data_IF_869294744725
#
_entry.id   IF_869294744725
#
_cell.length_a   1.000
_cell.length_b   1.000
_cell.length_c   1.000
_cell.angle_alpha   90.00
_cell.angle_beta   90.00
_cell.angle_gamma   90.00
#
_symmetry.space_group_name_H-M   'P 1'
#
loop_
_entity.id
_entity.type
_entity.pdbx_description
1 polymer ?
#
# COMPACT_ATOMS: atom_id res chain seq x y z
N UNK A 1 -24.56 -28.06 -45.43
CA UNK A 1 -23.79 -26.49 -45.94
C UNK A 1 -22.64 -26.65 -44.44
N UNK A 2 -21.58 -26.99 -45.09
CA UNK A 2 -20.45 -27.47 -44.72
C UNK A 2 -19.51 -26.52 -44.45
N UNK A 3 -19.25 -26.20 -43.08
CA UNK A 3 -18.31 -24.72 -42.67
C UNK A 3 -17.39 -25.49 -42.75
N UNK A 4 -16.20 -25.46 -43.32
CA UNK A 4 -15.03 -25.34 -42.85
C UNK A 4 -14.03 -24.52 -42.01
N UNK A 5 -13.97 -25.25 -40.93
CA UNK A 5 -13.09 -23.98 -39.77
C UNK A 5 -11.63 -24.67 -40.23
N UNK A 6 -10.76 -23.56 -40.67
CA UNK A 6 -9.68 -23.89 -41.13
C UNK A 6 -8.80 -23.47 -39.68
N UNK A 7 -7.97 -24.64 -39.35
CA UNK A 7 -6.85 -24.72 -38.18
C UNK A 7 -6.05 -23.88 -38.43
N UNK A 8 -5.84 -22.57 -38.19
CA UNK A 8 -4.41 -22.17 -38.21
C UNK A 8 -3.97 -22.72 -37.07
N UNK A 9 -2.82 -22.91 -37.11
CA UNK A 9 -2.00 -23.85 -36.16
C UNK A 9 -1.21 -22.39 -36.16
N UNK A 10 -1.01 -21.77 -35.31
CA UNK A 10 0.32 -21.05 -35.13
C UNK A 10 1.43 -21.21 -34.17
N UNK A 11 2.05 -21.50 -34.78
CA UNK A 11 3.70 -22.36 -33.80
C UNK A 11 4.28 -20.78 -33.12
N UNK A 12 3.98 -20.71 -31.64
CA UNK A 12 5.30 -19.69 -30.97
C UNK A 12 6.57 -20.67 -30.66
N UNK A 13 7.77 -20.33 -31.33
CA UNK A 13 8.65 -20.67 -31.10
C UNK A 13 8.85 -19.43 -29.82
N UNK A 14 8.69 -19.97 -28.63
CA UNK A 14 9.28 -19.57 -27.11
C UNK A 14 10.91 -19.75 -27.43
N UNK A 15 11.54 -18.54 -27.76
CA UNK A 15 12.68 -18.58 -27.41
C UNK A 15 13.29 -17.97 -25.97
N UNK A 16 13.32 -19.12 -25.34
CA UNK A 16 13.98 -19.25 -23.96
C UNK A 16 15.31 -18.69 -23.57
N UNK A 17 15.03 -17.25 -23.35
CA UNK A 17 16.42 -16.58 -22.90
C UNK A 17 16.38 -17.09 -21.60
N UNK A 18 17.54 -17.73 -21.26
CA UNK A 18 18.42 -17.83 -20.02
C UNK A 18 18.74 -16.47 -19.39
N UNK A 19 18.25 -15.82 -18.71
CA UNK A 19 18.83 -15.42 -17.36
C UNK A 19 19.84 -15.49 -16.50
N UNK A 20 20.81 -15.65 -17.04
CA UNK A 20 22.01 -16.05 -16.36
C UNK A 20 21.97 -14.78 -14.80
N UNK A 21 21.83 -15.40 -14.16
CA UNK A 21 21.78 -15.08 -12.89
C UNK A 21 23.38 -14.97 -12.34
N UNK A 22 24.15 -14.07 -12.89
CA UNK A 22 25.28 -12.90 -12.27
C UNK A 22 24.75 -12.38 -10.62
N UNK A 23 25.52 -13.52 -9.64
CA UNK A 23 25.34 -13.41 -8.72
C UNK A 23 26.31 -12.98 -8.23
N UNK A 24 26.64 -11.23 -7.70
CA UNK A 24 27.94 -10.98 -7.52
C UNK A 24 28.72 -11.46 -6.38
N UNK A 25 30.02 -11.45 -6.24
CA UNK A 25 30.31 -12.40 -5.32
C UNK A 25 30.76 -11.61 -3.86
N UNK A 26 30.29 -12.09 -2.83
CA UNK A 26 30.02 -11.95 -1.72
C UNK A 26 31.15 -10.86 -1.05
N UNK A 27 30.80 -9.61 -1.10
CA UNK A 27 31.75 -8.45 -0.47
C UNK A 27 31.89 -8.98 1.07
N UNK A 28 32.57 -8.25 1.52
CA UNK A 28 33.54 -8.88 2.99
C UNK A 28 32.36 -7.99 4.04
N UNK A 29 31.70 -8.16 5.03
CA UNK A 29 31.15 -7.84 6.21
C UNK A 29 31.46 -6.41 6.35
N UNK A 30 31.04 -5.67 5.50
CA UNK A 30 30.48 -4.47 5.89
C UNK A 30 29.47 -4.33 7.24
N UNK A 31 29.40 -3.57 8.29
CA UNK A 31 28.55 -3.21 9.19
C UNK A 31 27.42 -2.98 8.50
N UNK A 32 26.15 -3.37 8.74
CA UNK A 32 25.06 -2.86 8.17
C UNK A 32 24.89 -1.40 8.80
N UNK A 33 25.12 0.01 7.97
CA UNK A 33 24.77 1.17 8.12
C UNK A 33 23.54 1.60 8.13
N UNK A 34 22.53 1.08 8.67
CA UNK A 34 21.39 1.32 9.58
C UNK A 34 21.05 2.77 8.55
N UNK A 35 21.16 3.49 7.32
CA UNK A 35 20.68 4.19 6.89
C UNK A 35 19.25 4.63 7.62
N UNK A 36 19.39 4.96 8.77
CA UNK A 36 17.93 5.71 9.42
C UNK A 36 17.65 7.04 8.85
N UNK A 37 16.92 6.62 8.37
CA UNK A 37 16.37 8.16 7.33
C UNK A 37 15.54 8.59 8.45
N UNK A 38 16.38 9.53 8.52
CA UNK A 38 16.03 10.88 9.55
C UNK A 38 14.48 11.30 9.04
N UNK A 39 13.38 10.75 9.63
CA UNK A 39 12.61 11.49 9.14
C UNK A 39 12.99 12.97 9.89
N UNK A 40 12.26 14.24 9.69
CA UNK A 40 12.59 15.47 10.10
C UNK A 40 11.56 14.96 11.79
N UNK A 41 12.68 15.01 12.93
CA UNK A 41 12.32 14.85 13.93
C UNK A 41 11.12 16.37 14.45
N UNK A 42 9.83 16.57 13.92
CA UNK A 42 9.33 17.66 13.97
C UNK A 42 8.80 17.23 15.89
N UNK A 43 9.97 18.55 16.78
CA UNK A 43 9.96 18.74 17.76
C UNK A 43 8.03 19.19 18.51
N UNK A 44 7.24 18.16 18.07
CA UNK A 44 6.29 18.60 18.54
C UNK A 44 5.52 17.29 19.52
N UNK A 45 4.73 17.55 20.44
CA UNK A 45 4.06 15.98 21.23
C UNK A 45 3.25 15.45 20.06
N UNK A 46 3.62 14.41 20.53
CA UNK A 46 3.36 12.98 20.27
C UNK A 46 1.58 13.71 19.00
N UNK A 47 1.27 13.38 17.97
CA UNK A 47 0.37 13.76 17.24
C UNK A 47 -0.67 12.33 17.61
N UNK A 48 -1.99 13.07 18.06
CA UNK A 48 -2.90 12.13 18.33
C UNK A 48 -3.31 11.01 16.64
N UNK A 49 -4.09 9.67 17.17
CA UNK A 49 -4.05 8.89 15.80
C UNK A 49 -5.11 9.97 14.91
N UNK A 50 -6.13 10.69 15.44
CA UNK A 50 -7.03 11.39 14.96
C UNK A 50 -6.27 12.24 13.67
N UNK A 51 -5.30 13.22 14.36
CA UNK A 51 -4.78 14.37 13.75
C UNK A 51 -3.49 13.83 12.50
N UNK A 52 -3.46 12.27 12.73
CA UNK A 52 -2.80 11.51 11.95
C UNK A 52 -3.09 11.11 10.63
N UNK A 53 -4.67 10.76 11.06
CA UNK A 53 -5.81 10.61 10.17
C UNK A 53 -6.50 11.75 9.29
N UNK A 54 -6.14 12.91 10.16
CA UNK A 54 -6.57 14.53 9.42
C UNK A 54 -5.81 14.89 8.22
N UNK A 55 -4.24 14.71 8.74
CA UNK A 55 -3.20 15.07 7.87
C UNK A 55 -3.11 14.37 6.89
N UNK A 56 -3.41 13.16 6.28
CA UNK A 56 -3.69 12.18 5.40
C UNK A 56 -4.63 12.60 4.10
N UNK A 57 -5.50 13.20 4.82
CA UNK A 57 -6.92 13.69 3.96
C UNK A 57 -6.34 14.91 3.00
N UNK A 58 -4.87 15.58 3.45
CA UNK A 58 -4.21 16.54 3.07
C UNK A 58 -3.36 16.13 1.56
N UNK A 59 -3.49 14.95 1.84
CA UNK A 59 -2.78 13.98 -0.06
C UNK A 59 -3.97 14.06 -0.83
N UNK A 60 -3.68 13.95 -2.08
CA UNK A 60 -4.83 13.57 -3.13
C UNK A 60 -5.61 12.28 -3.15
N UNK A 61 -6.86 12.57 -3.13
CA UNK A 61 -7.74 11.20 -3.25
C UNK A 61 -7.43 10.68 -4.01
N UNK A 62 -7.92 9.25 -3.78
CA UNK A 62 -7.72 7.59 -4.49
C UNK A 62 -6.35 7.56 -5.06
N UNK A 63 -5.34 7.93 -4.33
CA UNK A 63 -3.90 8.16 -4.66
C UNK A 63 -3.41 6.98 -3.56
N UNK A 64 -2.15 6.42 -4.13
CA UNK A 64 -1.63 5.57 -3.16
C UNK A 64 -0.54 5.83 -2.20
N UNK A 65 -0.22 6.95 -2.00
CA UNK A 65 0.36 8.15 -1.13
C UNK A 65 -0.51 8.34 0.22
N UNK A 66 -2.05 8.04 -0.27
CA UNK A 66 -2.80 8.90 1.03
C UNK A 66 -3.38 7.64 1.45
N UNK A 67 -3.16 6.06 1.19
CA UNK A 67 -2.98 4.66 1.63
C UNK A 67 -1.66 4.50 2.31
N UNK A 68 -0.98 4.59 1.40
CA UNK A 68 0.23 4.84 2.65
C UNK A 68 0.27 5.45 3.82
N UNK A 69 0.12 6.80 3.66
CA UNK A 69 0.07 7.73 5.07
C UNK A 69 -0.97 7.24 5.83
N UNK A 70 -2.19 6.21 5.59
CA UNK A 70 -2.69 5.35 6.21
C UNK A 70 -2.37 4.37 7.27
N UNK A 71 -1.45 3.57 6.36
CA UNK A 71 -1.10 2.58 6.45
C UNK A 71 -0.13 2.35 7.38
N UNK A 72 0.94 4.08 7.41
CA UNK A 72 1.48 4.34 8.21
C UNK A 72 1.31 4.53 9.82
N UNK A 73 0.07 4.96 10.01
CA UNK A 73 -0.49 5.33 10.93
C UNK A 73 -1.29 4.20 11.81
N UNK A 74 -1.85 3.34 10.95
CA UNK A 74 -2.73 1.86 10.69
C UNK A 74 -1.77 0.96 10.17
N UNK A 75 -1.11 0.31 10.84
CA UNK A 75 -0.47 -0.68 9.66
C UNK A 75 -1.47 -1.91 9.00
N UNK A 76 -1.52 -2.03 8.19
CA UNK A 76 -2.31 -2.98 7.17
C UNK A 76 -1.89 -4.54 8.06
N UNK A 77 -3.40 -4.96 8.03
CA UNK A 77 -3.49 -6.59 8.80
C UNK A 77 -4.69 -6.78 7.88
N UNK A 78 -4.52 -7.74 6.53
CA UNK A 78 -5.38 -8.25 6.04
C UNK A 78 -5.85 -9.50 6.53
N UNK A 79 -7.50 -9.71 6.16
CA UNK A 79 -7.99 -11.29 6.68
C UNK A 79 -8.85 -11.31 5.49
N UNK A 80 -8.49 -12.74 5.20
CA UNK A 80 -9.55 -13.40 3.68
C UNK A 80 -11.07 -12.82 3.81
N UNK A 81 -11.82 -12.98 4.82
CA UNK A 81 -13.15 -12.50 5.07
C UNK A 81 -12.94 -11.37 6.10
N UNK A 82 -13.05 -10.22 6.52
CA UNK A 82 -13.10 -9.01 7.01
C UNK A 82 -14.31 -8.97 6.80
N UNK A 83 -15.08 -8.89 8.18
CA UNK A 83 -16.62 -8.21 8.64
C UNK A 83 -16.37 -6.34 8.16
N UNK A 84 -17.95 -6.15 7.92
CA UNK A 84 -18.02 -4.70 7.67
C UNK A 84 -17.00 -3.92 8.96
N UNK A 85 -16.37 -2.81 8.53
CA UNK A 85 -15.58 -1.97 9.66
C UNK A 85 -16.49 -1.49 10.50
N UNK A 86 -16.65 -1.74 11.57
CA UNK A 86 -17.30 -0.69 12.77
C UNK A 86 -16.52 0.67 13.45
N UNK A 87 -15.14 0.52 12.89
CA UNK A 87 -14.36 1.89 13.53
C UNK A 87 -13.40 1.77 12.35
N UNK A 88 -12.70 2.64 12.49
CA UNK A 88 -11.07 3.35 11.42
C UNK A 88 -10.04 2.10 11.58
N UNK A 89 -10.07 1.69 12.80
CA UNK A 89 -8.99 0.69 13.21
C UNK A 89 -9.51 -0.86 12.61
N UNK A 90 -10.73 -1.16 12.18
CA UNK A 90 -10.75 -2.39 11.41
C UNK A 90 -10.56 -2.80 9.69
N UNK A 91 -10.66 -0.90 9.47
CA UNK A 91 -10.14 -0.62 8.23
C UNK A 91 -8.83 -1.51 7.74
N UNK A 92 -7.76 -1.45 8.74
CA UNK A 92 -6.45 -2.58 8.47
C UNK A 92 -7.11 -4.25 8.03
N UNK A 93 -7.81 -4.65 8.18
CA UNK A 93 -8.50 -5.87 8.24
C UNK A 93 -8.55 -5.64 6.43
N UNK A 94 -8.92 -4.88 6.32
CA UNK A 94 -9.63 -5.48 4.51
C UNK A 94 -8.64 -5.39 3.49
N UNK A 95 -8.80 -6.33 2.41
CA UNK A 95 -7.42 -7.05 1.91
C UNK A 95 -7.18 -6.32 0.70
N UNK A 96 -8.23 -5.23 -0.52
CA UNK A 96 -8.22 -5.05 -1.24
C UNK A 96 -7.63 -3.49 -1.05
N UNK A 97 -6.33 -2.94 -1.45
CA UNK A 97 -6.05 -1.41 -1.25
C UNK A 97 -7.28 -0.43 -1.63
N UNK A 98 -7.78 -0.58 -3.05
CA UNK A 98 -9.13 0.45 -2.80
C UNK A 98 -10.05 0.65 -2.01
N UNK A 99 -10.25 -1.02 -1.48
CA UNK A 99 -11.42 -0.83 -1.08
C UNK A 99 -11.03 -0.36 0.90
N UNK A 100 -9.56 -0.46 0.97
CA UNK A 100 -9.06 -0.17 2.47
C UNK A 100 -8.76 1.20 2.36
N UNK A 101 -8.68 2.04 0.98
CA UNK A 101 -8.76 3.36 0.89
C UNK A 101 -10.06 4.31 1.14
N UNK A 102 -10.96 3.43 0.93
CA UNK A 102 -12.41 3.92 0.45
C UNK A 102 -12.77 3.94 2.80
N UNK A 103 -12.45 3.09 3.06
CA UNK A 103 -12.62 2.69 4.19
C UNK A 103 -12.16 3.94 5.14
N UNK A 104 -10.56 3.93 4.94
CA UNK A 104 -10.51 4.96 5.91
C UNK A 104 -10.60 6.42 5.71
N UNK A 105 -11.16 6.66 4.29
CA UNK A 105 -11.49 8.02 4.04
C UNK A 105 -12.87 8.22 4.52
N UNK A 106 -14.04 7.03 4.69
CA UNK A 106 -15.02 7.61 5.15
C UNK A 106 -14.78 7.72 6.46
N UNK A 107 -14.17 7.43 7.40
CA UNK A 107 -13.73 7.25 9.05
C UNK A 107 -13.20 9.18 9.19
N UNK A 108 -12.07 9.02 8.60
CA UNK A 108 -11.43 10.26 8.57
C UNK A 108 -11.74 11.67 8.44
N UNK A 109 -12.93 11.39 7.24
CA UNK A 109 -13.79 12.69 6.90
C UNK A 109 -14.65 12.69 7.90
N UNK A 110 -15.22 11.68 8.80
CA UNK A 110 -15.63 12.41 9.82
C UNK A 110 -15.24 12.41 11.31
N UNK A 111 -14.20 12.74 11.44
CA UNK A 111 -13.77 13.37 12.52
C UNK A 111 -13.52 15.15 12.43
N UNK A 112 -14.27 15.30 13.57
CA UNK A 112 -14.11 16.67 13.68
C UNK A 112 -12.75 17.65 13.41
N UNK A 113 -12.62 18.61 12.99
CA UNK A 113 -11.90 19.75 13.03
C UNK A 113 -11.43 19.85 13.90
N UNK A 114 -10.62 19.90 14.91
CA UNK A 114 -10.32 20.78 16.06
C UNK A 114 -9.44 22.15 15.45
N UNK A 115 -10.19 23.30 14.99
CA UNK A 115 -8.99 24.59 14.95
C UNK A 115 -8.22 24.54 15.99
N UNK A 116 -6.95 24.03 16.50
CA UNK A 116 -6.16 24.82 17.36
C UNK A 116 -6.33 26.13 17.23
N UNK A 117 -7.04 27.02 18.07
CA UNK A 117 -6.67 28.32 18.17
C UNK A 117 -5.24 28.33 19.07
#
# INVERSE_FOLDING_TARGET
>A
MKKLIAMIVVLFATAALAQQDDAPPAAPSGKPVHARSKAPATKGPPKSLAEKLLACLEIDDETKDRLDCYDAAIPPKPRPKSAPANGVMDCRFVKEEDERLKCFNGFAEKIPKFSSR
#
